data_IF_829608985659
#
_entry.id   IF_829608985659
#
_cell.length_a   1.000
_cell.length_b   1.000
_cell.length_c   1.000
_cell.angle_alpha   90.00
_cell.angle_beta   90.00
_cell.angle_gamma   90.00
#
_symmetry.space_group_name_H-M   'P 1'
#
loop_
_entity.id
_entity.type
_entity.pdbx_description
1 polymer ?
#
# COMPACT_ATOMS: atom_id res chain seq x y z
N UNK A 1 -18.82 -8.95 5.88
CA UNK A 1 -19.71 -8.09 6.79
C UNK A 1 -18.76 -7.71 7.78
N UNK A 2 -18.81 -6.46 8.39
CA UNK A 2 -18.03 -6.53 9.73
C UNK A 2 -19.45 -5.93 10.46
N UNK A 3 -18.91 -6.10 12.24
CA UNK A 3 -20.01 -5.76 13.29
C UNK A 3 -19.17 -4.03 13.67
N UNK A 4 -20.47 -3.26 13.89
CA UNK A 4 -19.69 -2.01 14.45
C UNK A 4 -20.12 -2.48 15.93
N UNK A 5 -18.95 -2.14 16.83
CA UNK A 5 -19.36 -2.41 18.61
C UNK A 5 -19.85 -1.26 19.03
N UNK A 6 -21.16 -0.90 19.08
CA UNK A 6 -21.69 0.81 19.60
C UNK A 6 -21.81 0.67 20.98
N UNK A 7 -22.02 -0.55 21.37
CA UNK A 7 -21.95 -0.60 23.01
C UNK A 7 -20.05 0.15 23.50
N UNK A 8 -19.46 -0.62 22.49
CA UNK A 8 -17.63 0.11 23.10
C UNK A 8 -17.71 1.50 22.43
N UNK A 9 -18.06 1.70 21.68
CA UNK A 9 -17.92 3.27 21.34
C UNK A 9 -18.48 4.39 22.41
N UNK A 10 -19.39 3.90 22.38
CA UNK A 10 -20.88 5.09 23.12
C UNK A 10 -19.64 5.75 24.90
N UNK A 11 -20.08 6.95 24.24
CA UNK A 11 -19.61 7.71 25.34
C UNK A 11 -18.21 8.51 25.13
N UNK A 12 -17.41 8.14 23.89
CA UNK A 12 -15.98 7.97 23.65
C UNK A 12 -16.01 9.22 22.62
N UNK A 13 -17.23 9.82 21.90
CA UNK A 13 -17.35 11.17 21.19
C UNK A 13 -16.44 11.11 19.76
N UNK A 14 -16.61 9.88 19.45
CA UNK A 14 -15.85 8.91 18.33
C UNK A 14 -16.59 10.23 17.19
N UNK A 15 -15.94 10.19 16.00
CA UNK A 15 -16.45 10.55 14.47
C UNK A 15 -15.91 9.26 13.78
N UNK A 16 -17.01 8.74 12.90
CA UNK A 16 -17.03 7.93 12.05
C UNK A 16 -16.95 8.28 10.68
N UNK A 17 -15.84 8.24 9.71
CA UNK A 17 -15.95 8.80 8.22
C UNK A 17 -15.64 7.32 7.21
N UNK A 18 -16.46 7.61 6.37
CA UNK A 18 -15.55 6.52 5.05
C UNK A 18 -15.66 7.35 3.97
N UNK A 19 -14.29 6.70 2.76
CA UNK A 19 -14.35 6.82 1.39
C UNK A 19 -13.86 5.97 0.91
N UNK A 20 -13.64 5.32 -0.74
CA UNK A 20 -13.35 4.93 -0.93
C UNK A 20 -12.11 5.35 -1.95
N UNK A 21 -11.24 4.49 -2.59
CA UNK A 21 -10.09 4.81 -3.57
C UNK A 21 -10.53 5.61 -4.76
N UNK A 22 -10.36 6.22 -5.48
CA UNK A 22 -10.48 6.43 -6.77
C UNK A 22 -9.35 6.99 -7.26
N UNK A 23 -9.37 6.81 -8.37
CA UNK A 23 -8.12 7.52 -9.57
C UNK A 23 -7.87 9.06 -9.93
N UNK A 24 -9.46 9.30 -9.34
CA UNK A 24 -9.09 11.01 -10.10
C UNK A 24 -8.08 12.05 -10.19
N UNK A 25 -7.00 11.92 -9.19
CA UNK A 25 -5.81 12.46 -9.24
C UNK A 25 -4.24 11.84 -9.26
N UNK A 26 -4.52 10.43 -9.83
CA UNK A 26 -3.63 10.00 -10.36
C UNK A 26 -2.24 10.72 -11.02
N UNK A 27 -3.02 11.09 -12.16
CA UNK A 27 -1.86 12.21 -13.45
C UNK A 27 -1.40 12.97 -12.57
N UNK A 28 -1.81 13.55 -11.33
CA UNK A 28 -1.47 14.86 -11.18
C UNK A 28 -0.42 14.73 -10.06
N UNK A 29 -0.73 13.30 -9.25
CA UNK A 29 0.11 12.77 -8.49
C UNK A 29 1.63 12.58 -9.06
N UNK A 30 1.69 11.67 -9.91
CA UNK A 30 2.50 11.20 -10.67
C UNK A 30 3.10 12.44 -11.66
N UNK A 31 2.87 13.24 -11.82
CA UNK A 31 3.74 14.50 -11.80
C UNK A 31 4.43 14.87 -10.91
N UNK A 32 4.02 14.81 -9.58
CA UNK A 32 4.79 15.77 -8.57
C UNK A 32 6.05 14.59 -8.24
N UNK A 33 5.28 13.29 -8.09
CA UNK A 33 6.31 12.29 -7.96
C UNK A 33 7.69 12.42 -9.15
N UNK A 34 7.26 12.59 -10.45
CA UNK A 34 8.24 12.53 -11.30
C UNK A 34 9.50 13.90 -11.10
N UNK A 35 8.75 15.28 -10.82
CA UNK A 35 8.85 16.41 -10.56
C UNK A 35 9.85 15.92 -8.97
N UNK A 36 10.21 15.20 -8.72
CA UNK A 36 10.76 15.12 -7.27
C UNK A 36 10.21 15.94 -5.96
N UNK A 37 9.11 15.89 -6.16
CA UNK A 37 8.30 16.76 -5.33
C UNK A 37 7.30 16.11 -3.81
N UNK A 38 7.43 14.51 -4.16
CA UNK A 38 6.85 13.53 -3.35
C UNK A 38 7.50 12.15 -3.79
N UNK A 39 8.14 11.61 -2.74
CA UNK A 39 9.01 10.88 -2.34
C UNK A 39 8.26 9.39 -1.95
N UNK A 40 8.45 8.23 -2.98
CA UNK A 40 7.49 7.17 -2.08
C UNK A 40 8.16 6.33 -2.24
N UNK A 41 9.61 6.58 -2.29
CA UNK A 41 10.54 5.09 -2.47
C UNK A 41 10.48 4.54 -1.02
N UNK A 42 10.40 5.60 0.47
CA UNK A 42 10.10 4.66 1.62
C UNK A 42 8.77 3.59 1.39
N UNK A 43 8.21 3.82 0.70
CA UNK A 43 6.80 2.59 1.27
C UNK A 43 7.13 1.75 0.59
N UNK A 44 7.44 1.19 -0.43
CA UNK A 44 8.52 -0.19 -1.08
C UNK A 44 9.10 -0.61 -0.31
N UNK A 45 9.25 -1.44 0.78
CA UNK A 45 9.48 -1.98 1.84
C UNK A 45 10.28 -3.66 1.10
N UNK A 46 9.69 -4.41 0.26
CA UNK A 46 9.84 -5.35 0.29
C UNK A 46 9.82 -5.51 -1.29
N UNK A 47 10.45 -6.30 -2.42
CA UNK A 47 10.79 -7.12 -3.58
C UNK A 47 10.93 -7.77 -3.53
N UNK A 48 10.15 -8.56 -4.25
CA UNK A 48 9.99 -10.10 -4.97
C UNK A 48 9.71 -10.42 -6.17
N UNK A 49 10.27 -11.49 -6.98
CA UNK A 49 10.10 -11.60 -8.20
C UNK A 49 8.53 -12.74 -7.93
N UNK A 50 8.20 -12.59 -9.44
CA UNK A 50 6.63 -13.38 -9.89
C UNK A 50 6.45 -14.69 -9.29
N UNK A 51 7.79 -15.20 -9.71
CA UNK A 51 7.63 -16.50 -9.37
C UNK A 51 7.60 -17.10 -7.22
N UNK A 52 8.21 -15.89 -6.49
CA UNK A 52 7.65 -15.79 -4.89
C UNK A 52 6.85 -15.06 -4.84
N UNK A 53 5.31 -14.88 -5.25
CA UNK A 53 4.07 -14.38 -5.44
C UNK A 53 3.61 -14.94 -3.79
N UNK A 54 3.78 -16.13 -3.85
CA UNK A 54 3.28 -17.01 -2.14
C UNK A 54 3.73 -16.51 -1.44
N UNK A 55 5.01 -15.89 -1.18
CA UNK A 55 6.08 -15.48 -0.06
C UNK A 55 5.63 -14.24 0.38
N UNK A 56 5.49 -13.43 -0.87
CA UNK A 56 4.61 -11.88 -0.90
C UNK A 56 3.39 -11.95 -0.37
N UNK A 57 2.51 -12.84 -0.85
CA UNK A 57 1.71 -12.29 -0.13
C UNK A 57 1.60 -12.76 1.08
N UNK A 58 2.01 -13.84 1.84
CA UNK A 58 2.23 -14.07 3.18
C UNK A 58 3.13 -13.06 4.33
N UNK A 59 4.02 -12.73 3.92
CA UNK A 59 4.67 -11.34 3.89
C UNK A 59 3.50 -10.22 4.32
N UNK A 60 2.88 -9.95 3.57
CA UNK A 60 1.46 -8.63 3.28
C UNK A 60 0.96 -9.07 4.27
N UNK A 61 -0.18 -10.28 3.91
CA UNK A 61 -1.47 -10.66 4.78
C UNK A 61 -1.36 -10.23 6.42
N UNK A 62 0.11 -11.20 6.73
CA UNK A 62 0.57 -10.84 8.28
C UNK A 62 0.96 -9.87 8.71
N UNK A 63 1.49 -8.50 7.73
CA UNK A 63 2.22 -7.70 8.59
C UNK A 63 3.32 -8.26 8.81
N UNK A 64 4.43 -8.98 8.29
CA UNK A 64 5.95 -9.44 8.39
C UNK A 64 6.52 -8.57 8.08
N UNK A 65 7.74 -8.29 9.20
CA UNK A 65 9.43 -7.84 8.92
C UNK A 65 9.13 -6.23 8.56
N UNK A 66 8.14 -5.81 9.07
CA UNK A 66 7.70 -4.50 8.94
C UNK A 66 7.25 -3.82 7.45
N UNK A 67 6.74 -4.70 6.70
CA UNK A 67 6.24 -4.44 5.52
C UNK A 67 5.32 -3.38 5.49
N UNK A 68 5.26 -2.42 4.08
CA UNK A 68 4.82 -1.63 4.21
C UNK A 68 3.72 -1.94 2.82
N UNK A 69 4.54 -1.85 2.07
CA UNK A 69 4.21 -2.04 0.00
C UNK A 69 5.13 -2.87 0.04
N UNK A 70 5.09 -4.08 -1.45
CA UNK A 70 5.88 -4.84 -1.40
C UNK A 70 5.36 -4.78 -3.10
N UNK A 71 6.76 -4.82 -3.76
CA UNK A 71 6.35 -4.99 -5.08
C UNK A 71 6.84 -6.29 -6.18
N UNK A 72 5.75 -6.26 -6.44
CA UNK A 72 6.41 -7.80 -7.22
C UNK A 72 6.76 -7.46 -8.89
N UNK A 73 7.86 -8.29 -9.18
CA UNK A 73 8.36 -8.26 -10.78
C UNK A 73 8.31 -9.00 -10.82
N UNK A 74 7.97 -8.86 -12.49
CA UNK A 74 8.01 -10.05 -13.60
C UNK A 74 9.47 -10.54 -13.99
N UNK A 75 9.88 -11.48 -14.76
CA UNK A 75 11.34 -12.04 -15.36
C UNK A 75 11.79 -10.59 -16.46
N UNK A 76 10.97 -10.07 -16.77
CA UNK A 76 11.52 -9.23 -17.77
C UNK A 76 12.03 -8.02 -17.29
N UNK A 77 11.77 -7.51 -16.00
CA UNK A 77 11.84 -6.39 -15.70
C UNK A 77 12.96 -6.04 -14.74
N UNK A 78 14.06 -6.63 -15.53
CA UNK A 78 15.55 -6.15 -14.92
C UNK A 78 15.54 -5.05 -14.68
N UNK A 79 15.07 -4.22 -15.84
CA UNK A 79 15.64 -2.42 -15.85
C UNK A 79 14.95 -1.85 -14.59
N UNK A 80 13.82 -2.78 -13.96
CA UNK A 80 13.12 -1.69 -13.29
C UNK A 80 14.08 -1.26 -12.20
N UNK A 81 14.01 0.32 -12.00
CA UNK A 81 14.71 0.84 -11.36
C UNK A 81 14.35 0.64 -9.68
N UNK A 82 15.56 0.47 -9.57
CA UNK A 82 15.04 0.64 -7.64
C UNK A 82 15.18 2.07 -6.53
N UNK A 83 13.65 2.40 -7.73
CA UNK A 83 14.13 3.83 -6.65
C UNK A 83 12.21 3.91 -6.25
#
# INVERSE_FOLDING_TARGET
PQLLPLPDMYGKNLTFKTGGVDGCDCAEILSLIEAGRIDTTPLVTHRFPLERIEEAYRIFENRLDGVIKVAVTGAASTSFSAR
#
